data_IF_046858611964
#
_entry.id   IF_046858611964
#
_cell.length_a   1.000
_cell.length_b   1.000
_cell.length_c   1.000
_cell.angle_alpha   90.00
_cell.angle_beta   90.00
_cell.angle_gamma   90.00
#
_symmetry.space_group_name_H-M   'P 1'
#
loop_
_entity.id
_entity.type
_entity.pdbx_description
1 polymer ?
#
# COMPACT_ATOMS: atom_id res chain seq x y z
N UNK A 1 65.15 -4.76 -32.15
CA UNK A 1 65.18 -4.79 -32.56
C UNK A 1 64.36 -4.69 -31.67
N UNK A 2 63.49 -5.01 -31.23
CA UNK A 2 62.13 -4.74 -30.92
C UNK A 2 61.50 -4.98 -30.65
N UNK A 3 60.82 -5.26 -29.86
CA UNK A 3 59.90 -4.96 -29.74
C UNK A 3 58.94 -5.18 -29.09
N UNK A 4 58.50 -5.14 -28.76
CA UNK A 4 57.81 -5.63 -28.39
C UNK A 4 56.15 -5.56 -27.96
N UNK A 5 55.84 -5.34 -27.50
CA UNK A 5 55.22 -5.44 -27.05
C UNK A 5 54.44 -4.97 -26.66
N UNK A 6 53.96 -5.72 -26.22
CA UNK A 6 52.62 -5.84 -26.04
C UNK A 6 52.00 -5.46 -25.64
N UNK A 7 52.06 -5.93 -25.00
CA UNK A 7 50.80 -5.98 -24.80
C UNK A 7 50.16 -6.04 -24.54
N UNK A 8 50.07 -6.09 -24.42
CA UNK A 8 48.68 -6.42 -23.80
C UNK A 8 48.08 -5.98 -23.66
N UNK A 9 47.82 -6.16 -23.11
CA UNK A 9 46.83 -5.79 -22.98
C UNK A 9 45.72 -6.16 -22.06
N UNK A 10 45.70 -6.32 -22.05
CA UNK A 10 45.08 -6.31 -21.55
C UNK A 10 43.77 -6.54 -21.12
N UNK A 11 43.20 -6.05 -20.93
CA UNK A 11 42.65 -6.23 -19.87
C UNK A 11 41.45 -6.54 -19.98
N UNK A 12 41.05 -6.66 -19.64
CA UNK A 12 40.02 -6.54 -19.37
C UNK A 12 39.04 -6.64 -18.70
N UNK A 13 38.47 -6.33 -18.46
CA UNK A 13 38.17 -6.08 -18.18
C UNK A 13 36.99 -6.58 -17.39
N UNK A 14 36.48 -6.23 -17.19
CA UNK A 14 35.78 -6.67 -16.81
C UNK A 14 34.35 -6.84 -16.43
N UNK A 15 34.27 -6.76 -16.24
CA UNK A 15 33.37 -6.64 -15.79
C UNK A 15 32.64 -6.75 -14.67
N UNK A 16 32.33 -6.78 -14.96
CA UNK A 16 31.86 -6.62 -14.80
C UNK A 16 30.79 -6.61 -14.04
N UNK A 17 30.32 -6.70 -14.35
CA UNK A 17 29.18 -6.36 -13.54
C UNK A 17 28.33 -6.60 -12.52
N UNK A 18 28.49 -6.72 -12.27
CA UNK A 18 27.25 -6.93 -12.18
C UNK A 18 26.21 -6.73 -11.49
N UNK A 19 26.24 -6.53 -11.01
CA UNK A 19 25.31 -6.76 -10.52
C UNK A 19 24.92 -6.63 -9.87
N UNK A 20 23.82 -6.97 -9.48
CA UNK A 20 23.61 -6.92 -9.22
C UNK A 20 22.67 -7.18 -8.39
N UNK A 21 22.31 -6.53 -8.42
CA UNK A 21 21.85 -6.92 -8.13
C UNK A 21 21.09 -6.95 -7.59
N UNK A 22 20.15 -7.18 -6.98
CA UNK A 22 19.68 -6.79 -6.12
C UNK A 22 18.86 -7.67 -5.99
N UNK A 23 18.79 -7.38 -5.60
CA UNK A 23 17.80 -7.67 -5.35
C UNK A 23 17.15 -7.71 -4.52
N UNK A 24 16.44 -7.90 -4.60
CA UNK A 24 16.07 -7.96 -3.81
C UNK A 24 15.48 -7.75 -2.96
N UNK A 25 14.34 -7.58 -2.45
CA UNK A 25 13.74 -7.63 -1.88
C UNK A 25 12.69 -7.65 -1.36
N UNK A 26 12.30 -8.01 -1.09
CA UNK A 26 11.17 -8.38 -1.05
C UNK A 26 10.38 -8.31 -0.25
N UNK A 27 10.06 -8.13 0.01
CA UNK A 27 9.13 -8.01 0.03
C UNK A 27 8.10 -7.87 1.07
N UNK A 28 8.41 -7.37 2.14
CA UNK A 28 7.40 -7.22 2.68
C UNK A 28 6.69 -6.13 2.91
N UNK A 29 6.96 -5.34 1.75
CA UNK A 29 5.96 -4.23 0.84
C UNK A 29 4.53 -4.60 0.53
N UNK A 30 3.49 -4.15 0.94
CA UNK A 30 2.28 -4.10 0.23
C UNK A 30 2.18 -4.56 -1.16
N UNK A 31 1.12 -5.65 -1.72
CA UNK A 31 1.39 -5.71 -2.95
C UNK A 31 0.26 -4.63 -3.76
N UNK A 32 -0.39 -3.54 -3.24
CA UNK A 32 -0.71 -2.24 -3.55
C UNK A 32 -1.54 -1.59 -2.75
N UNK A 33 -1.41 -0.20 -2.97
CA UNK A 33 -1.59 0.90 -1.69
C UNK A 33 -3.24 1.70 -2.51
N UNK A 34 -3.54 2.28 -1.47
CA UNK A 34 -4.74 3.35 -1.64
C UNK A 34 -4.96 4.33 -0.56
N UNK A 35 -5.80 5.11 -1.15
CA UNK A 35 -5.57 6.44 0.32
C UNK A 35 -7.16 6.44 0.19
N UNK A 36 -7.07 6.70 1.34
CA UNK A 36 -8.60 7.29 2.05
C UNK A 36 -8.77 8.08 2.88
N UNK A 37 -9.57 9.40 2.91
CA UNK A 37 -9.90 10.41 3.43
C UNK A 37 -11.13 10.25 4.07
N UNK A 38 -11.19 10.86 5.39
CA UNK A 38 -12.11 10.94 6.67
C UNK A 38 -12.50 12.38 6.73
N UNK A 39 -13.66 12.64 6.49
CA UNK A 39 -14.13 14.32 6.57
C UNK A 39 -15.65 14.39 6.57
N UNK A 40 -15.69 15.04 7.49
CA UNK A 40 -17.59 14.84 7.92
C UNK A 40 -18.05 14.05 8.27
N UNK A 41 -17.10 13.26 8.93
CA UNK A 41 -17.74 11.28 8.58
C UNK A 41 -17.93 10.74 7.70
N UNK A 42 -17.24 11.12 6.70
CA UNK A 42 -17.52 10.56 5.02
C UNK A 42 -15.82 10.29 4.81
N UNK A 43 -16.12 9.19 4.10
CA UNK A 43 -15.06 8.27 3.70
C UNK A 43 -14.96 8.87 2.18
N UNK A 44 -13.83 9.00 1.23
CA UNK A 44 -13.91 9.27 -0.05
C UNK A 44 -11.77 8.46 -0.41
N UNK A 45 -12.25 8.04 -1.31
CA UNK A 45 -13.25 7.75 -2.12
C UNK A 45 -14.23 6.71 -1.56
N UNK A 46 -15.47 6.83 -2.48
CA UNK A 46 -16.59 5.68 -2.55
C UNK A 46 -17.23 5.48 -3.30
N UNK A 47 -17.36 4.54 -4.00
CA UNK A 47 -16.62 3.28 -3.23
C UNK A 47 -15.11 3.21 -3.10
N UNK A 48 -14.52 2.54 -2.41
CA UNK A 48 -13.04 2.28 -2.48
C UNK A 48 -13.09 1.48 -3.44
N UNK A 49 -12.01 0.87 -4.34
CA UNK A 49 -11.80 -0.31 -5.13
C UNK A 49 -9.96 -0.61 -4.61
N UNK A 50 -10.40 -1.90 -4.78
CA UNK A 50 -8.91 -2.87 -4.52
C UNK A 50 -9.06 -3.98 -5.54
N UNK A 51 -7.73 -4.45 -5.35
CA UNK A 51 -8.10 -5.77 -6.37
C UNK A 51 -7.87 -6.86 -5.24
N UNK A 52 -8.41 -7.76 -5.74
CA UNK A 52 -9.06 -9.15 -4.73
C UNK A 52 -7.90 -10.11 -5.08
N UNK A 53 -7.71 -11.03 -4.01
CA UNK A 53 -6.47 -11.63 -3.77
C UNK A 53 -5.04 -10.97 -3.15
N UNK A 54 -5.69 -9.93 -2.94
CA UNK A 54 -4.00 -8.83 -2.61
C UNK A 54 -4.20 -8.46 -1.15
N UNK A 55 -3.14 -7.98 -1.01
CA UNK A 55 -2.74 -7.56 0.20
C UNK A 55 -2.82 -6.11 0.11
N UNK A 56 -3.31 -5.06 0.29
CA UNK A 56 -3.37 -4.14 0.35
C UNK A 56 -3.05 -3.06 1.58
N UNK A 57 -2.31 -2.05 1.26
CA UNK A 57 -2.46 -1.28 2.06
C UNK A 57 -2.55 0.34 2.38
N UNK A 58 -3.77 0.38 3.14
CA UNK A 58 -4.65 1.70 3.35
C UNK A 58 -4.19 2.63 3.98
N UNK A 59 -4.05 3.94 3.20
CA UNK A 59 -3.26 5.11 4.30
C UNK A 59 -4.47 6.16 4.14
N UNK A 60 -4.92 6.12 5.92
CA UNK A 60 -6.39 6.83 6.04
C UNK A 60 -5.95 7.82 6.60
N UNK A 61 -6.36 9.22 5.95
CA UNK A 61 -5.87 10.74 6.41
C UNK A 61 -7.73 11.12 7.26
N UNK A 62 -7.74 11.55 8.36
CA UNK A 62 -8.69 11.73 9.05
C UNK A 62 -8.43 13.46 9.30
N UNK A 63 -9.38 13.99 8.59
CA UNK A 63 -9.47 15.34 8.49
C UNK A 63 -10.56 16.32 9.10
N UNK A 64 -11.08 15.44 9.76
CA UNK A 64 -12.09 15.82 11.21
C UNK A 64 -11.39 16.20 12.55
N UNK A 65 -11.86 16.68 13.36
CA UNK A 65 -11.30 16.87 14.69
C UNK A 65 -11.04 16.04 15.41
N UNK A 66 -12.62 14.96 15.51
CA UNK A 66 -12.76 14.02 16.04
C UNK A 66 -12.19 12.56 15.36
N UNK A 67 -11.84 12.11 16.39
CA UNK A 67 -11.19 10.37 16.23
C UNK A 67 -12.02 9.33 15.67
N UNK A 68 -12.14 8.87 14.68
CA UNK A 68 -12.75 8.03 13.58
C UNK A 68 -12.29 6.73 13.77
N UNK A 69 -13.17 5.77 13.92
CA UNK A 69 -12.21 3.93 13.74
C UNK A 69 -13.26 3.24 12.35
N UNK A 70 -11.82 3.06 11.26
CA UNK A 70 -12.14 2.87 10.93
C UNK A 70 -12.63 1.22 10.96
N UNK A 71 -13.96 0.60 10.87
CA UNK A 71 -14.41 -1.08 10.82
C UNK A 71 -14.94 -1.46 9.96
N UNK A 72 -15.16 -2.28 10.06
CA UNK A 72 -16.27 -3.03 8.87
C UNK A 72 -16.83 -4.96 9.28
N UNK A 73 -18.02 -4.78 9.20
CA UNK A 73 -18.63 -6.36 9.86
C UNK A 73 -18.46 -7.38 8.20
N UNK A 74 -17.77 -6.86 7.19
CA UNK A 74 -17.52 -7.85 6.37
C UNK A 74 -16.20 -8.57 6.17
N UNK A 75 -15.39 -7.57 6.83
CA UNK A 75 -14.11 -8.39 6.65
C UNK A 75 -13.20 -8.47 8.17
N UNK A 76 -12.22 -8.72 8.00
CA UNK A 76 -11.38 -8.04 9.19
C UNK A 76 -10.62 -7.32 8.73
N UNK A 77 -10.81 -6.33 9.92
CA UNK A 77 -9.61 -4.35 10.01
C UNK A 77 -10.45 -3.81 10.46
N UNK A 78 -9.39 -2.80 11.57
CA UNK A 78 -9.83 -1.51 12.36
C UNK A 78 -9.06 -1.27 12.61
N UNK A 79 -9.00 0.26 12.53
CA UNK A 79 -7.52 1.01 12.62
C UNK A 79 -8.57 2.62 13.44
N UNK A 80 -8.23 2.75 14.49
CA UNK A 80 -8.40 4.06 15.06
C UNK A 80 -7.46 5.02 14.78
N UNK A 81 -8.08 6.13 14.10
CA UNK A 81 -7.62 7.43 13.74
C UNK A 81 -7.42 8.93 14.53
N UNK A 82 -6.87 9.58 15.00
CA UNK A 82 -7.09 10.35 15.63
C UNK A 82 -7.24 11.54 14.60
N UNK A 83 -8.02 12.71 15.33
CA UNK A 83 -8.86 13.65 14.28
C UNK A 83 -7.22 14.90 13.96
N UNK A 84 -6.99 14.90 12.41
CA UNK A 84 -6.32 15.33 12.19
C UNK A 84 -4.89 14.60 11.77
N UNK A 85 -4.78 13.44 11.97
CA UNK A 85 -4.09 12.19 11.80
C UNK A 85 -4.06 11.62 10.51
N UNK A 86 -2.62 10.70 10.32
CA UNK A 86 -2.85 9.80 8.96
C UNK A 86 -1.89 8.50 9.76
N UNK A 87 -2.94 7.25 9.42
CA UNK A 87 -2.63 6.24 10.21
C UNK A 87 -2.38 5.48 8.31
N UNK A 88 -1.97 4.14 9.04
CA UNK A 88 -1.83 3.14 7.57
C UNK A 88 -1.94 1.92 8.07
N UNK A 89 -3.28 0.94 7.53
CA UNK A 89 -2.89 -0.54 8.03
C UNK A 89 -3.27 -1.15 6.79
N UNK A 90 -3.35 -2.61 7.12
CA UNK A 90 -3.88 -3.50 5.58
C UNK A 90 -5.20 -4.24 5.68
N UNK A 91 -5.97 -4.36 4.38
CA UNK A 91 -6.64 -4.94 4.08
C UNK A 91 -6.38 -5.93 3.26
N UNK A 92 -7.26 -7.57 3.81
CA UNK A 92 -7.23 -8.31 2.46
C UNK A 92 -5.92 -9.23 2.98
N UNK A 93 -6.00 -10.52 1.87
CA UNK A 93 -6.52 -10.73 0.45
C UNK A 93 -7.87 -11.24 1.09
N UNK A 94 -8.67 -10.06 0.25
CA UNK A 94 -10.21 -10.82 0.05
C UNK A 94 -10.57 -10.75 -1.37
N UNK A 95 -11.87 -11.70 -1.15
CA UNK A 95 -12.56 -12.50 -2.51
C UNK A 95 -12.92 -11.44 -3.26
N UNK A 96 -12.81 -10.91 -4.94
CA UNK A 96 -13.82 -10.44 -5.38
C UNK A 96 -15.13 -10.13 -4.72
N UNK A 97 -16.30 -9.08 -4.98
CA UNK A 97 -17.22 -8.84 -4.19
C UNK A 97 -17.71 -7.24 -3.90
N UNK A 98 -18.85 -7.16 -2.97
CA UNK A 98 -18.63 -5.47 -2.50
C UNK A 98 -18.97 -6.01 -0.85
N UNK A 99 -18.32 -5.21 -0.32
CA UNK A 99 -18.02 -5.23 1.04
C UNK A 99 -18.47 -3.71 1.77
N UNK A 100 -18.80 -3.31 2.84
CA UNK A 100 -19.19 -2.50 3.29
C UNK A 100 -17.86 -1.83 3.97
N UNK A 101 -17.93 -0.68 5.00
CA UNK A 101 -16.90 -0.13 5.94
C UNK A 101 -17.84 1.05 6.36
N UNK A 102 -17.34 1.63 7.24
CA UNK A 102 -18.12 2.67 8.28
C UNK A 102 -16.84 2.98 9.03
N UNK A 103 -17.07 4.66 9.77
CA UNK A 103 -16.41 5.22 10.67
C UNK A 103 -17.39 4.44 12.21
N UNK A 104 -16.85 3.72 13.44
CA UNK A 104 -17.30 2.80 13.77
C UNK A 104 -18.21 4.09 15.29
N UNK A 105 -17.63 5.21 15.20
CA UNK A 105 -18.41 6.09 16.29
C UNK A 105 -19.25 7.30 15.31
N UNK A 106 -19.72 7.18 14.05
CA UNK A 106 -20.59 7.23 13.61
C UNK A 106 -20.75 6.41 12.70
N UNK A 107 -21.43 5.19 12.55
CA UNK A 107 -21.58 4.34 11.67
C UNK A 107 -22.77 4.87 10.93
N UNK A 108 -23.92 5.40 11.37
CA UNK A 108 -25.42 5.67 10.98
C UNK A 108 -25.39 6.51 9.03
N UNK A 109 -24.08 6.82 9.34
CA UNK A 109 -23.85 8.44 8.06
C UNK A 109 -22.43 7.95 7.53
N UNK A 110 -21.41 7.09 8.14
CA UNK A 110 -20.48 6.78 7.72
C UNK A 110 -20.25 5.83 6.71
N UNK A 111 -21.09 5.25 6.35
CA UNK A 111 -21.18 3.88 5.52
C UNK A 111 -20.74 4.07 4.04
N UNK A 112 -20.05 3.67 4.03
CA UNK A 112 -18.95 3.39 2.76
C UNK A 112 -18.79 1.81 2.17
N UNK A 113 -18.86 2.14 0.64
CA UNK A 113 -18.48 0.62 0.06
C UNK A 113 -17.33 0.17 -0.31
N UNK A 114 -16.65 -1.01 -0.52
CA UNK A 114 -15.00 -1.41 -1.07
C UNK A 114 -15.73 -2.78 -2.02
N UNK A 115 -15.37 -1.62 -2.97
CA UNK A 115 -15.08 -2.69 -4.27
C UNK A 115 -13.84 -3.72 -4.71
N UNK A 116 -14.44 -4.92 -4.50
CA UNK A 116 -12.96 -5.80 -4.74
C UNK A 116 -13.25 -6.44 -5.88
N UNK A 117 -11.66 -6.34 -6.72
CA UNK A 117 -12.10 -6.66 -8.05
C UNK A 117 -10.76 -7.46 -8.89
#
# INVERSE_FOLDING_TARGET
MQLRISSLVKTVSAAAALAFISMAQPALAADAEVSLVIKDHLFTPNPLEIPADTKVKVTLENRDQTTAEFMSDDFKGGKLVTGGKTVSFFIGPLKAGTYEFHDEYKESISKARLIVK
#
